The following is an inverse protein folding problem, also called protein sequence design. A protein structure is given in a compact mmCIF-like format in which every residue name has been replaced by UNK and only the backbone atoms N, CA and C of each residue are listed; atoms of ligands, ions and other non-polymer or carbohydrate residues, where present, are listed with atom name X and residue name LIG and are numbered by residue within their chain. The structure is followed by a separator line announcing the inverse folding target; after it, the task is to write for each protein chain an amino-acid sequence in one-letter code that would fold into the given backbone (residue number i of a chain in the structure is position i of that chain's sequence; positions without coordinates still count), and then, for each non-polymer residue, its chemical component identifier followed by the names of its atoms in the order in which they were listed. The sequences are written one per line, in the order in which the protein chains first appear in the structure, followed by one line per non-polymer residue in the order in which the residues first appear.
data_IF_588102373749
#
_entry.id   IF_588102373749
#
_cell.length_a   1.000
_cell.length_b   1.000
_cell.length_c   1.000
_cell.angle_alpha   90.00
_cell.angle_beta   90.00
_cell.angle_gamma   90.00
#
_symmetry.space_group_name_H-M   'P 1'
#
loop_
_entity.id
_entity.type
_entity.pdbx_description
1 polymer ?
#
# COMPACT_ATOMS: atom_id res chain seq x y z
N UNK A 1 21.22 -12.69 -17.70
CA UNK A 1 21.32 -12.77 -17.07
C UNK A 1 20.37 -12.13 -16.51
N UNK A 2 19.96 -12.35 -16.79
CA UNK A 2 19.55 -11.95 -16.55
C UNK A 2 18.93 -12.79 -15.68
N UNK A 3 18.56 -13.27 -15.53
CA UNK A 3 18.02 -13.55 -14.54
C UNK A 3 18.04 -13.56 -14.32
N UNK A 4 18.65 -13.13 -13.08
CA UNK A 4 18.72 -13.68 -12.07
C UNK A 4 18.38 -12.88 -11.65
N UNK A 5 18.22 -12.20 -11.97
CA UNK A 5 17.85 -11.80 -11.33
C UNK A 5 16.85 -11.70 -10.79
N UNK A 6 16.47 -11.83 -10.98
CA UNK A 6 15.40 -11.85 -10.46
C UNK A 6 15.13 -12.42 -10.03
N UNK A 7 15.47 -12.69 -9.78
CA UNK A 7 14.47 -13.59 -9.26
C UNK A 7 14.87 -13.34 -8.22
N UNK A 8 15.47 -13.19 -7.89
CA UNK A 8 15.74 -12.79 -7.02
C UNK A 8 14.74 -12.60 -6.41
N UNK A 9 14.63 -11.21 -6.71
CA UNK A 9 13.95 -10.32 -6.17
C UNK A 9 12.66 -11.18 -5.43
N UNK A 10 12.46 -11.99 -5.78
CA UNK A 10 11.59 -12.23 -5.37
C UNK A 10 11.63 -13.36 -4.60
N UNK A 11 12.30 -13.70 -4.48
CA UNK A 11 12.48 -14.09 -2.92
C UNK A 11 12.47 -13.39 -2.12
N UNK A 12 12.46 -12.89 -2.26
CA UNK A 12 12.71 -12.19 -1.58
C UNK A 12 11.31 -11.83 -1.39
N UNK A 13 11.19 -11.92 -1.92
CA UNK A 13 10.30 -11.56 -1.32
C UNK A 13 10.12 -11.85 -0.52
N UNK A 14 10.49 -12.23 -0.26
CA UNK A 14 9.71 -12.21 0.91
C UNK A 14 9.45 -11.46 1.44
N UNK A 15 8.94 -11.44 1.93
CA UNK A 15 8.49 -10.87 2.71
C UNK A 15 8.66 -10.59 3.84
N UNK A 16 9.28 -11.67 4.48
CA UNK A 16 10.01 -10.97 5.47
C UNK A 16 11.13 -10.58 5.53
N UNK A 17 11.85 -10.94 4.62
CA UNK A 17 13.33 -10.40 3.96
C UNK A 17 13.12 -8.69 4.08
N UNK A 18 12.05 -7.92 3.86
CA UNK A 18 11.45 -6.95 3.97
C UNK A 18 11.64 -5.89 4.70
N UNK A 19 11.80 -6.97 5.86
CA UNK A 19 11.61 -6.12 7.43
C UNK A 19 12.54 -5.29 7.75
N UNK A 20 12.82 -3.90 8.22
CA UNK A 20 13.98 -4.06 8.40
C UNK A 20 14.91 -3.18 7.45
N UNK A 21 15.69 -3.46 7.12
CA UNK A 21 16.98 -2.98 6.24
C UNK A 21 16.82 -3.68 5.14
N UNK A 22 17.00 -2.96 3.38
CA UNK A 22 16.98 -4.12 2.61
C UNK A 22 18.64 -4.60 2.57
N UNK A 23 18.68 -5.34 2.02
CA UNK A 23 20.43 -6.08 1.69
C UNK A 23 20.71 -6.02 0.76
N UNK A 24 19.71 -5.30 -0.23
CA UNK A 24 20.07 -5.06 -1.73
C UNK A 24 19.59 -3.77 -2.07
N UNK A 25 20.33 -2.69 -3.12
CA UNK A 25 20.09 -1.52 -3.28
C UNK A 25 19.00 -1.32 -4.57
N UNK A 26 18.04 -2.20 -4.67
CA UNK A 26 17.42 -1.99 -6.08
C UNK A 26 16.47 -3.67 -5.63
N UNK A 27 15.20 -3.05 -5.77
CA UNK A 27 13.63 -4.19 -5.45
C UNK A 27 13.53 -3.87 -6.89
N UNK A 28 12.29 -4.92 -7.09
CA UNK A 28 11.36 -4.72 -8.42
C UNK A 28 10.18 -5.68 -8.05
N UNK A 29 9.21 -5.14 -8.67
CA UNK A 29 8.01 -6.11 -8.40
C UNK A 29 6.98 -6.31 -9.63
N UNK A 30 6.71 -7.40 -9.73
CA UNK A 30 5.60 -7.52 -10.80
C UNK A 30 4.20 -7.40 -10.23
N UNK A 31 3.66 -6.14 -10.58
CA UNK A 31 2.58 -6.09 -9.77
C UNK A 31 1.09 -7.10 -10.21
N UNK A 32 1.05 -7.00 -11.46
CA UNK A 32 0.12 -8.16 -11.89
C UNK A 32 0.40 -9.51 -10.91
N UNK A 33 1.51 -10.17 -10.62
CA UNK A 33 1.87 -11.29 -10.41
C UNK A 33 1.59 -11.04 -8.64
N UNK A 34 2.04 -10.37 -8.42
CA UNK A 34 1.48 -10.28 -6.68
C UNK A 34 -0.01 -9.86 -6.02
N UNK A 35 -0.71 -9.20 -7.44
CA UNK A 35 -2.05 -8.96 -6.68
C UNK A 35 -2.67 -10.25 -7.44
N UNK A 36 -2.68 -11.19 -8.17
CA UNK A 36 -2.62 -12.66 -8.26
C UNK A 36 -2.55 -13.23 -7.18
N UNK A 37 -1.71 -13.52 -6.38
CA UNK A 37 -1.12 -14.01 -5.61
C UNK A 37 -1.97 -13.60 -4.04
N UNK A 38 -2.17 -12.36 -3.91
CA UNK A 38 -3.46 -12.33 -2.92
C UNK A 38 -4.39 -12.13 -3.34
N UNK A 39 -5.44 -12.71 -4.00
CA UNK A 39 -6.37 -12.88 -4.54
C UNK A 39 -6.82 -14.30 -4.55
N UNK A 40 -5.66 -15.27 -4.28
CA UNK A 40 -5.37 -16.49 -4.32
C UNK A 40 -5.07 -17.38 -2.91
N UNK A 41 -4.92 -16.15 -1.88
CA UNK A 41 -4.95 -16.53 -0.25
C UNK A 41 -6.21 -16.82 0.49
N UNK A 42 -6.25 -16.98 1.45
CA UNK A 42 -7.02 -17.67 2.52
C UNK A 42 -7.65 -16.36 2.63
N UNK A 43 -6.98 -15.77 3.26
CA UNK A 43 -7.43 -13.86 3.51
C UNK A 43 -8.63 -13.40 2.90
N UNK A 44 -8.11 -13.71 1.39
CA UNK A 44 -8.71 -13.04 -0.10
C UNK A 44 -10.07 -13.85 0.37
N UNK A 45 -10.43 -15.20 -0.15
CA UNK A 45 -11.51 -15.83 -0.21
C UNK A 45 -12.17 -15.71 1.36
N UNK A 46 -11.95 -14.91 2.54
CA UNK A 46 -12.41 -15.40 3.94
C UNK A 46 -13.30 -14.24 4.14
N UNK A 47 -14.29 -13.86 5.10
CA UNK A 47 -15.46 -13.14 5.48
C UNK A 47 -14.50 -11.53 5.40
N UNK A 48 -12.91 -11.68 5.39
CA UNK A 48 -12.43 -10.35 5.61
C UNK A 48 -12.96 -9.44 3.81
N UNK A 49 -12.38 -10.46 3.20
CA UNK A 49 -12.78 -9.82 1.55
C UNK A 49 -11.65 -8.88 1.53
N UNK A 50 -10.19 -8.77 2.28
CA UNK A 50 -9.19 -8.36 2.54
C UNK A 50 -8.09 -9.13 1.96
N UNK A 51 -6.81 -8.27 1.28
CA UNK A 51 -5.37 -9.02 1.34
C UNK A 51 -4.51 -7.85 1.26
N UNK A 52 -3.58 -7.90 2.45
CA UNK A 52 -2.37 -6.91 1.74
C UNK A 52 -1.39 -7.36 2.33
N UNK A 53 -0.32 -6.56 1.13
CA UNK A 53 1.28 -7.52 1.62
C UNK A 53 1.69 -6.30 1.23
N UNK A 54 2.92 -6.34 2.37
CA UNK A 54 4.26 -4.93 2.18
C UNK A 54 5.04 -5.38 1.02
N UNK A 55 5.29 -4.71 0.27
CA UNK A 55 6.59 -4.66 -0.77
C UNK A 55 7.95 -4.29 -0.29
N UNK A 56 7.58 -3.18 0.56
CA UNK A 56 8.77 -2.17 1.11
C UNK A 56 8.59 -1.54 1.94
N UNK A 57 9.55 -1.65 2.97
CA UNK A 57 9.36 -0.74 4.40
C UNK A 57 10.78 -0.46 4.51
N UNK A 58 10.78 0.67 4.80
CA UNK A 58 11.99 1.65 5.44
C UNK A 58 11.19 2.11 6.59
N UNK A 59 12.52 3.39 6.94
CA UNK A 59 12.02 4.19 8.38
C UNK A 59 11.46 5.07 7.54
N UNK A 60 11.37 5.31 5.79
CA UNK A 60 10.93 6.72 5.68
C UNK A 60 10.00 6.70 4.37
N UNK A 61 9.27 5.09 3.80
CA UNK A 61 9.19 4.74 2.64
C UNK A 61 8.58 3.20 3.09
N UNK A 62 7.26 2.94 2.81
CA UNK A 62 6.64 1.97 3.05
C UNK A 62 5.83 1.69 1.75
N UNK A 63 5.27 0.81 0.82
CA UNK A 63 4.70 0.17 0.02
C UNK A 63 3.96 -0.77 0.17
N UNK A 64 2.90 -0.84 -0.11
CA UNK A 64 1.54 -1.86 0.78
C UNK A 64 0.72 -2.28 -0.50
N UNK A 65 0.52 -3.02 -0.98
CA UNK A 65 -0.26 -3.98 -2.20
C UNK A 65 -1.32 -3.99 -1.05
N UNK A 66 -2.56 -3.64 -1.74
CA UNK A 66 -3.91 -4.28 -1.46
C UNK A 66 -4.76 -5.16 -1.86
N UNK A 67 -5.77 -5.44 -1.77
CA UNK A 67 -6.83 -6.48 -2.81
C UNK A 67 -7.69 -6.31 -1.81
N UNK A 68 -9.25 -5.68 -2.38
CA UNK A 68 -10.62 -6.10 -1.75
C UNK A 68 -11.04 -6.42 -2.67
N UNK A 69 -12.47 -7.27 -1.86
CA UNK A 69 -13.57 -7.50 -2.51
C UNK A 69 -14.67 -6.75 -2.79
N UNK A 70 -15.47 -6.41 -4.08
CA UNK A 70 -16.47 -5.52 -3.99
C UNK A 70 -17.38 -5.54 -2.63
N UNK A 71 -17.12 -4.24 -2.09
CA UNK A 71 -18.24 -4.07 -1.03
C UNK A 71 -17.31 -4.14 0.29
N UNK A 72 -16.59 -4.42 0.38
CA UNK A 72 -15.72 -4.46 1.24
C UNK A 72 -14.96 -2.88 1.74
N UNK A 73 -14.75 -2.24 3.07
CA UNK A 73 -14.54 -1.53 3.55
C UNK A 73 -13.52 -1.56 4.09
N UNK A 74 -12.17 -0.62 4.38
CA UNK A 74 -11.44 -0.63 5.41
C UNK A 74 -11.64 0.83 5.78
N UNK A 75 -11.88 0.59 7.38
CA UNK A 75 -12.68 1.90 7.98
C UNK A 75 -11.81 2.77 8.26
N UNK A 76 -12.32 4.46 8.85
CA UNK A 76 -11.15 5.38 9.28
C UNK A 76 -10.22 5.25 9.43
N UNK A 77 -9.02 5.83 8.80
CA UNK A 77 -7.71 5.52 9.60
C UNK A 77 -7.07 6.94 9.32
N UNK A 78 -5.43 6.97 9.76
CA UNK A 78 -5.09 8.11 9.41
C UNK A 78 -3.38 7.64 9.66
N UNK A 79 -2.70 8.69 9.51
CA UNK A 79 -1.00 8.05 9.27
C UNK A 79 -0.57 9.30 9.41
N UNK A 80 0.45 9.75 9.90
CA UNK A 80 1.45 10.31 10.39
C UNK A 80 2.38 10.21 9.13
N UNK A 81 2.19 10.20 7.47
CA UNK A 81 2.74 10.29 6.40
C UNK A 81 1.96 11.09 5.34
N UNK A 82 3.05 11.31 4.22
CA UNK A 82 2.06 11.67 3.43
C UNK A 82 2.36 10.17 2.41
N UNK A 83 0.62 10.20 1.90
CA UNK A 83 0.16 8.78 1.21
C UNK A 83 -0.54 9.21 0.06
N UNK A 84 0.11 8.23 -0.91
CA UNK A 84 -0.65 8.63 -2.46
C UNK A 84 -1.12 6.74 -2.64
N UNK A 85 -2.25 6.69 -2.94
CA UNK A 85 -3.27 5.50 -3.27
C UNK A 85 -3.37 5.80 -4.57
N UNK A 86 -2.92 4.53 -5.25
CA UNK A 86 -3.21 4.40 -6.71
C UNK A 86 -3.90 2.59 -7.18
N UNK A 87 -5.19 3.30 -7.49
CA UNK A 87 -5.94 2.37 -8.31
C UNK A 87 -5.43 1.32 -9.35
N UNK A 88 -4.93 -0.02 -9.23
CA UNK A 88 -4.40 -0.69 -10.60
C UNK A 88 -5.48 -1.47 -10.93
N UNK A 89 -6.61 -2.04 -10.60
CA UNK A 89 -7.55 -2.59 -11.13
C UNK A 89 -8.68 -2.62 -10.43
N UNK A 90 -9.76 -2.08 -10.55
CA UNK A 90 -11.07 -2.30 -10.20
C UNK A 90 -11.29 -0.71 -9.94
N UNK A 91 -12.09 -0.32 -8.88
CA UNK A 91 -12.74 0.67 -8.32
C UNK A 91 -12.89 1.17 -7.24
N UNK A 92 -12.12 2.05 -6.47
CA UNK A 92 -12.53 2.07 -5.03
C UNK A 92 -12.81 3.63 -5.23
N UNK A 93 -13.67 4.35 -3.92
CA UNK A 93 -13.94 5.42 -3.64
C UNK A 93 -13.45 5.62 -1.90
N UNK A 94 -12.72 7.04 -1.58
CA UNK A 94 -12.16 7.00 -0.57
C UNK A 94 -13.01 8.30 -0.13
N UNK A 95 -13.09 8.68 0.94
CA UNK A 95 -13.77 9.50 1.87
C UNK A 95 -12.83 10.23 2.73
N UNK A 96 -13.01 11.20 2.39
CA UNK A 96 -11.87 11.95 2.74
C UNK A 96 -12.15 13.47 3.02
N UNK A 97 -12.20 13.84 4.15
CA UNK A 97 -12.34 15.26 4.80
C UNK A 97 -14.15 15.53 4.23
N UNK A 98 -14.86 14.98 4.50
CA UNK A 98 -16.17 14.96 4.29
C UNK A 98 -16.74 14.92 2.74
N UNK A 99 -15.50 14.61 1.85
CA UNK A 99 -15.89 14.04 0.45
C UNK A 99 -15.99 12.86 -0.16
N UNK A 100 -16.12 12.44 -1.08
CA UNK A 100 -15.94 11.19 -1.87
C UNK A 100 -15.71 11.04 -2.91
N UNK A 101 -14.32 10.79 -2.79
CA UNK A 101 -13.50 10.50 -4.31
C UNK A 101 -13.33 9.25 -5.40
N UNK A 102 -13.84 9.64 -6.28
CA UNK A 102 -13.86 8.14 -7.17
C UNK A 102 -12.16 7.91 -7.77
N UNK A 103 -11.85 6.73 -7.53
CA UNK A 103 -10.45 6.72 -8.14
C UNK A 103 -10.60 5.15 -8.79
N UNK A 104 -11.31 5.28 -9.80
CA UNK A 104 -11.29 3.91 -11.16
C UNK A 104 -9.57 3.26 -11.13
N UNK A 105 -9.42 2.22 -11.57
CA UNK A 105 -8.38 2.08 -12.00
C UNK A 105 -7.46 2.84 -12.67
N UNK A 106 -5.93 3.34 -12.74
CA UNK A 106 -5.19 4.63 -13.34
C UNK A 106 -4.97 5.32 -12.89
N UNK A 107 -5.87 5.79 -11.73
CA UNK A 107 -6.68 6.81 -10.94
C UNK A 107 -4.92 7.09 -9.52
N UNK A 108 -4.84 8.07 -9.10
CA UNK A 108 -3.99 8.35 -8.40
C UNK A 108 -4.31 9.28 -7.22
N UNK A 109 -4.23 9.50 -5.80
CA UNK A 109 -4.58 10.59 -5.44
C UNK A 109 -3.64 10.40 -4.05
N UNK A 110 -3.39 11.30 -3.31
CA UNK A 110 -2.30 11.92 -2.45
C UNK A 110 -2.83 12.75 -1.05
N UNK A 111 -2.45 12.06 -0.36
CA UNK A 111 -2.75 12.76 0.83
C UNK A 111 -2.17 13.44 1.81
N UNK A 112 -2.55 13.97 2.34
CA UNK A 112 -1.45 14.99 3.26
C UNK A 112 -1.46 14.49 4.40
N UNK A 113 -0.26 14.57 5.42
CA UNK A 113 -0.50 14.08 6.36
C UNK A 113 -1.40 14.10 7.41
N UNK A 114 -1.93 13.14 8.49
CA UNK A 114 -2.73 12.98 9.35
C UNK A 114 -4.48 13.19 8.85
N UNK A 115 -4.94 12.79 7.25
CA UNK A 115 -5.97 13.31 7.28
C UNK A 115 -6.67 12.12 7.44
N UNK A 116 -7.61 11.94 8.16
CA UNK A 116 -8.33 10.63 8.52
C UNK A 116 -9.32 10.52 7.22
N UNK A 117 -9.24 9.17 6.46
CA UNK A 117 -9.92 8.38 5.35
C UNK A 117 -9.95 7.07 5.18
N UNK A 118 -11.17 6.94 4.61
CA UNK A 118 -11.29 5.59 4.15
C UNK A 118 -11.58 4.69 3.16
N UNK A 119 -11.88 3.51 2.73
CA UNK A 119 -11.87 2.97 1.29
C UNK A 119 -12.33 2.18 1.18
N UNK A 120 -13.73 2.10 0.42
CA UNK A 120 -14.25 1.08 0.00
C UNK A 120 -14.18 0.87 -1.51
N UNK A 121 -14.44 -1.03 -1.89
CA UNK A 121 -14.42 -1.25 -2.91
C UNK A 121 -15.67 -1.17 -3.73
N UNK A 122 -15.76 -0.65 -4.69
CA UNK A 122 -17.06 -0.66 -5.34
C UNK A 122 -17.40 -1.84 -6.49
N UNK A 123 -15.78 -2.91 -6.96
CA UNK A 123 -15.78 -3.69 -7.32
C UNK A 123 -14.45 -4.64 -6.84
N UNK A 124 -13.92 -5.68 -6.70
CA UNK A 124 -12.80 -6.46 -6.87
C UNK A 124 -11.86 -5.67 -7.13
N UNK A 125 -10.54 -5.39 -6.53
CA UNK A 125 -10.17 -4.07 -6.77
C UNK A 125 -8.75 -3.89 -5.71
N UNK A 126 -7.77 -3.71 -7.07
CA UNK A 126 -6.65 -3.54 -5.65
C UNK A 126 -5.57 -2.70 -6.28
N UNK A 127 -4.67 -1.98 -4.86
CA UNK A 127 -4.48 -0.47 -5.38
C UNK A 127 -3.01 -0.67 -4.43
N UNK A 128 -2.28 0.19 -4.74
CA UNK A 128 -1.00 0.60 -4.00
C UNK A 128 -0.79 1.63 -3.24
N UNK A 129 -0.30 1.18 -1.79
CA UNK A 129 -0.26 2.47 -1.28
C UNK A 129 0.93 2.52 -0.84
N UNK A 130 1.29 4.08 -0.99
CA UNK A 130 3.11 4.50 -0.73
C UNK A 130 2.97 5.47 0.21
N UNK A 131 3.88 5.09 1.81
CA UNK A 131 3.44 6.28 2.85
C UNK A 131 4.71 6.60 2.86
N UNK A 132 5.44 7.67 2.61
CA UNK A 132 6.19 8.64 2.87
C UNK A 132 6.31 9.46 3.88
N UNK A 133 7.79 9.64 5.15
CA UNK A 133 7.84 10.41 6.18
C UNK A 133 8.94 10.89 5.92
N UNK A 134 8.54 12.56 6.64
CA UNK A 134 9.81 13.04 6.21
C UNK A 134 11.36 12.83 6.95
N UNK A 135 12.13 13.44 6.58
CA UNK A 135 13.29 12.93 6.70
C UNK A 135 13.54 12.96 8.05
N UNK A 136 14.65 11.93 8.32
CA UNK A 136 15.11 12.13 9.80
C UNK A 136 15.26 13.53 10.75
N UNK A 137 16.09 14.22 10.01
CA UNK A 137 16.04 15.84 10.46
C UNK A 137 14.24 16.33 10.77
N UNK A 138 14.08 15.84 10.52
CA UNK A 138 12.22 16.42 10.60
C UNK A 138 11.85 15.95 11.32
N UNK A 139 12.45 14.58 11.76
CA UNK A 139 11.38 13.73 12.76
C UNK A 139 11.27 14.00 14.32
N UNK A 140 12.18 14.67 14.54
CA UNK A 140 12.53 15.06 15.90
C UNK A 140 10.93 16.11 15.95
N UNK A 141 11.10 16.88 14.96
CA UNK A 141 9.82 18.18 15.09
C UNK A 141 8.25 18.00 14.63
N UNK A 142 8.39 16.53 13.63
CA UNK A 142 7.22 15.98 13.86
C UNK A 142 6.84 15.42 15.10
N UNK A 143 7.56 14.82 16.17
CA UNK A 143 7.52 14.34 17.05
C UNK A 143 6.76 15.40 17.98
N UNK A 144 7.51 16.41 17.99
CA UNK A 144 6.97 17.60 18.42
C UNK A 144 6.15 18.04 18.27
N UNK A 145 5.80 18.47 17.42
CA UNK A 145 4.41 18.69 16.58
C UNK A 145 3.14 18.09 17.16
N UNK A 146 3.61 16.70 17.16
CA UNK A 146 2.23 15.94 17.76
C UNK A 146 2.07 15.67 18.94
N UNK A 147 3.12 16.37 19.99
CA UNK A 147 3.50 16.14 21.33
C UNK A 147 2.40 17.00 22.04
#
# INVERSE_FOLDING_TARGET
MANDTEQSAQRTTGHESIEGTLSVPLLQFDLGQEIEKEQTEDSWASETGRSSKTLVKHDDLRIVLTSLKAKTRLHEHKAAARISIQTLTGHIVLRVVGRSVDLPAGHILVLDQCLPHDVEALEDSSFLLTLSWPAESNAAERGTKQG
#
